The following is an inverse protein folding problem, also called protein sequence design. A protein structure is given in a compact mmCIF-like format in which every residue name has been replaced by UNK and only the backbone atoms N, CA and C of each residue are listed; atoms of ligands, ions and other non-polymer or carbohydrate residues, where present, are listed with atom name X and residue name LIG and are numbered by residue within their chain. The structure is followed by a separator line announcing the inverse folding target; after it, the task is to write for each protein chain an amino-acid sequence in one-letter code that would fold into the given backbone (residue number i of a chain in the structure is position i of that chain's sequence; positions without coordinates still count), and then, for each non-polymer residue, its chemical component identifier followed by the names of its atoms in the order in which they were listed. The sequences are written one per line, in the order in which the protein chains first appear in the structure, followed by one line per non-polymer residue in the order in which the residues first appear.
data_IF_189229076674
#
_entry.id   IF_189229076674
#
_cell.length_a   1.000
_cell.length_b   1.000
_cell.length_c   1.000
_cell.angle_alpha   90.00
_cell.angle_beta   90.00
_cell.angle_gamma   90.00
#
_symmetry.space_group_name_H-M   'P 1'
#
loop_
_entity.id
_entity.type
_entity.pdbx_description
1 polymer ?
#
# COMPACT_ATOMS: atom_id res chain seq x y z
N UNK A 1 27.00 4.53 22.59
CA UNK A 1 26.80 5.93 22.84
C UNK A 1 25.04 5.88 22.43
N UNK A 2 24.23 5.87 23.41
CA UNK A 2 22.72 6.73 23.02
C UNK A 2 22.65 8.09 22.63
N UNK A 3 23.00 8.06 20.70
CA UNK A 3 22.41 9.63 19.99
C UNK A 3 22.09 10.09 21.16
N UNK A 4 21.73 11.90 21.01
CA UNK A 4 20.98 12.47 21.73
C UNK A 4 19.98 12.63 20.16
N UNK A 5 18.79 12.49 20.47
CA UNK A 5 17.54 12.31 19.33
C UNK A 5 17.51 14.06 19.17
N UNK A 6 17.27 14.54 17.69
CA UNK A 6 17.50 15.15 17.53
C UNK A 6 15.25 15.44 17.69
N UNK A 7 14.87 16.34 18.75
CA UNK A 7 13.28 16.74 18.80
C UNK A 7 13.07 17.09 16.81
N UNK A 8 11.78 16.37 16.81
CA UNK A 8 11.09 17.23 14.92
C UNK A 8 10.74 18.41 15.39
N UNK A 9 11.03 19.62 14.85
CA UNK A 9 9.92 20.96 15.14
C UNK A 9 8.52 20.73 14.89
N UNK A 10 7.63 20.90 15.99
CA UNK A 10 6.29 20.65 16.38
C UNK A 10 5.91 20.95 14.85
N UNK A 11 5.41 22.40 14.13
CA UNK A 11 5.13 22.44 12.71
C UNK A 11 5.37 21.22 11.62
N UNK A 12 7.12 21.29 11.53
CA UNK A 12 7.28 19.99 10.33
C UNK A 12 6.33 18.87 10.92
N UNK A 13 6.14 18.46 12.18
CA UNK A 13 5.62 17.20 12.73
C UNK A 13 4.44 17.19 12.29
N UNK A 14 3.42 18.45 12.53
CA UNK A 14 2.42 18.24 11.81
C UNK A 14 1.53 18.50 10.45
N UNK A 15 2.94 19.15 9.76
CA UNK A 15 2.84 18.97 8.20
C UNK A 15 2.39 17.36 7.93
N UNK A 16 3.49 16.04 8.42
CA UNK A 16 3.75 14.82 8.07
C UNK A 16 2.34 14.09 8.67
N UNK A 17 2.45 14.77 9.67
CA UNK A 17 0.88 14.08 10.38
C UNK A 17 -0.36 14.74 9.69
N UNK A 18 -0.30 15.71 9.27
CA UNK A 18 -1.53 15.99 8.41
C UNK A 18 -1.52 15.45 6.66
N UNK A 19 -0.47 15.20 6.30
CA UNK A 19 -0.15 14.09 5.10
C UNK A 19 -0.76 12.77 5.61
N UNK A 20 -0.01 11.93 6.57
CA UNK A 20 -0.23 10.75 6.95
C UNK A 20 -1.58 10.28 6.97
N UNK A 21 -2.98 11.49 7.56
CA UNK A 21 -3.59 11.52 7.89
C UNK A 21 -4.58 11.58 6.55
N UNK A 22 -4.04 12.54 5.55
CA UNK A 22 -4.82 12.51 4.10
C UNK A 22 -4.99 11.16 3.72
N UNK A 23 -3.23 9.88 3.24
CA UNK A 23 -3.25 9.39 2.61
C UNK A 23 -4.03 8.01 3.46
N UNK A 24 -4.18 7.76 4.94
CA UNK A 24 -5.14 6.98 5.56
C UNK A 24 -6.65 7.46 5.15
N UNK A 25 -6.56 8.55 5.04
CA UNK A 25 -8.28 9.03 4.60
C UNK A 25 -8.43 8.51 3.05
N UNK A 26 -7.73 8.16 2.27
CA UNK A 26 -7.24 8.03 0.66
C UNK A 26 -7.72 6.37 0.88
N UNK A 27 -6.98 5.64 1.20
CA UNK A 27 -7.03 4.02 1.59
C UNK A 27 -8.36 3.70 1.82
N UNK A 28 -8.73 4.72 3.29
CA UNK A 28 -10.25 4.37 3.33
C UNK A 28 -12.08 4.54 2.45
N UNK A 29 -11.03 5.54 1.83
CA UNK A 29 -12.24 6.05 0.68
C UNK A 29 -12.27 5.31 -0.42
N UNK A 30 -10.67 4.42 -0.83
CA UNK A 30 -10.60 3.45 -1.84
C UNK A 30 -11.06 2.34 -1.59
N UNK A 31 -11.47 1.41 0.12
CA UNK A 31 -12.32 0.28 0.54
C UNK A 31 -13.74 0.70 -0.11
N UNK A 32 -14.30 1.76 0.40
CA UNK A 32 -15.47 2.34 0.19
C UNK A 32 -16.26 1.89 -1.65
N UNK A 33 -14.88 1.99 -2.34
CA UNK A 33 -15.05 2.52 -3.77
C UNK A 33 -15.18 0.76 -4.18
N UNK A 34 -14.16 0.32 -3.62
CA UNK A 34 -13.99 -0.83 -4.19
C UNK A 34 -15.23 -1.88 -3.22
N UNK A 35 -15.32 -1.67 -2.19
CA UNK A 35 -17.06 -2.50 -1.97
C UNK A 35 -17.87 -2.71 -2.82
N UNK A 36 -17.91 -1.25 -3.47
CA UNK A 36 -19.47 -0.97 -4.04
C UNK A 36 -19.14 -1.47 -5.40
N UNK A 37 -17.88 -1.71 -5.86
CA UNK A 37 -17.50 -1.85 -6.57
C UNK A 37 -17.67 -3.81 -7.20
N UNK A 38 -17.11 -4.42 -6.05
CA UNK A 38 -16.91 -5.75 -5.48
C UNK A 38 -18.58 -6.27 -5.28
N UNK A 39 -19.23 -5.30 -4.89
CA UNK A 39 -20.94 -5.32 -4.76
C UNK A 39 -21.65 -5.46 -6.17
N UNK A 40 -21.26 -4.88 -6.81
CA UNK A 40 -22.29 -4.61 -8.44
C UNK A 40 -21.28 -6.26 -9.23
N UNK A 41 -20.56 -6.54 -8.87
CA UNK A 41 -19.83 -7.63 -9.38
C UNK A 41 -20.73 -9.02 -9.07
N UNK A 42 -21.15 -9.21 -7.83
CA UNK A 42 -22.03 -9.97 -6.95
C UNK A 42 -22.70 -10.78 -8.41
N UNK A 43 -23.00 -12.25 -8.27
CA UNK A 43 -23.34 -12.86 -9.08
C UNK A 43 -25.33 -12.50 -9.44
N UNK A 44 -25.45 -11.99 -8.29
CA UNK A 44 -27.13 -11.72 -8.29
C UNK A 44 -27.24 -10.40 -8.86
N UNK A 45 -26.23 -9.57 -9.52
CA UNK A 45 -26.99 -8.05 -10.01
C UNK A 45 -26.04 -8.52 -11.43
N UNK A 46 -24.70 -8.72 -11.00
CA UNK A 46 -23.97 -9.29 -12.78
C UNK A 46 -24.94 -9.65 -13.37
N UNK A 47 -25.44 -10.99 -12.87
CA UNK A 47 -25.90 -11.54 -14.02
C UNK A 47 -26.26 -10.68 -15.43
N UNK A 48 -27.02 -9.69 -15.06
CA UNK A 48 -28.01 -8.48 -16.13
C UNK A 48 -27.06 -7.71 -16.37
N UNK A 49 -25.52 -7.43 -16.27
CA UNK A 49 -25.08 -7.32 -17.24
C UNK A 49 -24.56 -7.32 -18.50
N UNK A 50 -24.45 -6.61 -19.08
CA UNK A 50 -23.72 -6.98 -20.40
C UNK A 50 -22.41 -7.16 -20.48
N UNK A 51 -21.64 -7.56 -21.38
CA UNK A 51 -20.01 -7.78 -21.53
C UNK A 51 -19.46 -6.53 -21.47
N UNK A 52 -19.40 -5.61 -21.93
CA UNK A 52 -19.18 -4.04 -21.44
C UNK A 52 -19.29 -3.10 -19.98
N UNK A 53 -20.41 -4.00 -19.61
CA UNK A 53 -20.65 -3.25 -18.05
C UNK A 53 -20.03 -4.10 -17.18
N UNK A 54 -19.86 -5.30 -17.13
CA UNK A 54 -18.27 -6.66 -16.67
C UNK A 54 -17.31 -5.94 -16.55
N UNK A 55 -17.12 -5.50 -17.88
CA UNK A 55 -15.54 -5.32 -18.27
C UNK A 55 -15.58 -3.61 -17.64
N UNK A 56 -16.14 -3.13 -17.67
CA UNK A 56 -15.78 -1.79 -16.78
C UNK A 56 -16.29 -1.56 -15.37
N UNK A 57 -17.17 -2.72 -14.77
CA UNK A 57 -17.27 -2.82 -13.13
C UNK A 57 -15.65 -3.55 -12.60
N UNK A 58 -15.34 -4.61 -13.48
CA UNK A 58 -13.92 -5.19 -13.38
C UNK A 58 -13.24 -4.36 -13.39
N UNK A 59 -12.95 -3.21 -14.17
CA UNK A 59 -11.67 -2.66 -14.45
C UNK A 59 -11.83 -1.19 -12.66
N UNK A 60 -13.19 -1.30 -12.26
CA UNK A 60 -13.51 -0.43 -11.25
C UNK A 60 -12.56 -1.15 -10.12
N UNK A 61 -12.82 -2.35 -9.88
CA UNK A 61 -12.43 -3.48 -9.07
C UNK A 61 -11.09 -2.85 -8.57
N UNK A 62 -10.08 -3.38 -10.19
CA UNK A 62 -9.06 -3.13 -10.38
C UNK A 62 -8.28 -1.73 -9.75
N UNK A 63 -9.15 -0.66 -10.27
CA UNK A 63 -8.65 0.71 -10.11
C UNK A 63 -8.92 1.83 -8.71
N UNK A 64 -9.86 0.95 -8.15
CA UNK A 64 -10.08 1.07 -6.45
C UNK A 64 -8.95 0.39 -6.55
N UNK A 65 -8.77 -1.18 -5.84
CA UNK A 65 -7.45 -2.06 -5.96
C UNK A 65 -5.89 -1.04 -5.60
N UNK A 66 -5.87 -0.54 -6.89
CA UNK A 66 -4.55 0.20 -7.22
C UNK A 66 -4.54 1.24 -5.97
N UNK A 67 -5.47 1.70 -6.60
CA UNK A 67 -5.54 3.58 -5.47
C UNK A 67 -5.55 3.04 -4.18
N UNK A 68 -6.09 1.75 -3.00
CA UNK A 68 -6.07 1.37 -1.87
C UNK A 68 -4.70 1.18 -2.08
N UNK A 69 -3.78 -0.30 -2.84
CA UNK A 69 -2.34 0.03 -2.22
C UNK A 69 -0.80 1.09 -2.66
N UNK A 70 -1.29 1.69 -3.40
CA UNK A 70 -0.99 2.75 -4.01
C UNK A 70 -0.83 4.01 -2.39
N UNK A 71 -2.08 4.28 -1.58
CA UNK A 71 -2.38 5.00 -0.63
C UNK A 71 -1.77 4.27 0.50
N UNK A 72 -2.19 3.27 0.55
CA UNK A 72 -1.51 2.42 1.51
C UNK A 72 0.78 2.33 1.62
N UNK A 73 0.72 2.06 0.25
CA UNK A 73 2.13 2.21 0.35
C UNK A 73 2.74 3.45 0.53
N UNK A 74 2.31 4.97 0.71
CA UNK A 74 2.19 6.02 1.29
C UNK A 74 2.17 5.82 2.65
N UNK A 75 1.34 5.85 2.98
CA UNK A 75 0.96 5.18 5.01
C UNK A 75 2.53 4.70 4.90
N UNK A 76 2.76 3.69 4.43
CA UNK A 76 3.83 2.48 4.75
C UNK A 76 5.37 3.56 4.54
N UNK A 77 5.65 4.25 3.64
CA UNK A 77 6.66 5.01 3.69
C UNK A 77 6.75 6.23 4.22
N UNK A 78 5.62 6.57 4.87
CA UNK A 78 6.02 7.89 5.97
C UNK A 78 6.25 7.40 7.32
N UNK A 79 5.54 6.10 8.00
CA UNK A 79 5.99 5.08 8.86
C UNK A 79 6.88 4.89 9.25
N UNK A 80 7.16 3.66 7.98
CA UNK A 80 8.41 2.69 7.63
C UNK A 80 9.35 2.92 6.57
N UNK A 81 9.54 4.35 6.26
CA UNK A 81 10.51 4.93 5.06
C UNK A 81 11.72 3.53 4.93
N UNK A 82 12.08 3.01 3.82
CA UNK A 82 13.21 2.59 3.09
C UNK A 82 14.04 3.47 3.62
N UNK A 83 15.30 2.51 3.70
CA UNK A 83 16.69 3.29 4.53
C UNK A 83 17.26 4.33 3.26
N UNK A 84 17.73 5.37 3.50
CA UNK A 84 18.26 5.93 2.27
C UNK A 84 19.69 5.00 1.83
N UNK A 85 19.54 5.67 0.18
CA UNK A 85 20.38 4.66 -0.57
C UNK A 85 21.48 6.43 -1.00
N UNK A 86 22.97 5.71 -0.86
CA UNK A 86 23.67 6.83 -1.31
C UNK A 86 23.68 7.51 -2.32
N UNK A 87 23.64 8.28 -2.61
CA UNK A 87 23.69 8.64 -4.27
C UNK A 87 25.26 8.96 -4.61
N UNK A 88 25.42 8.80 -5.88
CA UNK A 88 27.09 8.91 -6.45
C UNK A 88 27.60 9.89 -6.39
N UNK A 89 28.86 10.29 -5.95
CA UNK A 89 29.38 11.47 -5.36
C UNK A 89 29.35 12.30 -4.34
N UNK A 90 28.18 11.62 -3.47
CA UNK A 90 27.74 11.91 -2.63
C UNK A 90 28.44 12.22 -1.15
N UNK A 91 28.59 13.02 -0.42
CA UNK A 91 29.87 13.17 0.83
C UNK A 91 28.83 12.35 1.74
N UNK A 92 30.22 11.64 2.56
CA UNK A 92 29.37 10.96 3.74
C UNK A 92 28.40 11.71 4.47
N UNK A 93 29.38 12.81 5.03
CA UNK A 93 28.25 13.69 5.81
C UNK A 93 26.86 14.12 5.32
N UNK A 94 26.37 14.18 4.22
CA UNK A 94 25.85 14.47 3.43
C UNK A 94 24.37 13.44 3.11
N UNK A 95 25.16 12.06 3.04
CA UNK A 95 24.24 11.10 3.08
C UNK A 95 23.96 11.17 4.64
N UNK A 96 24.50 10.81 5.51
CA UNK A 96 24.45 10.59 6.94
C UNK A 96 23.02 11.51 7.59
N UNK A 97 23.20 12.78 7.25
CA UNK A 97 22.39 14.01 7.36
C UNK A 97 21.13 13.46 6.65
N UNK A 98 20.93 13.44 5.37
CA UNK A 98 20.03 12.45 5.15
C UNK A 98 19.09 11.36 5.52
N UNK A 99 19.76 10.25 6.23
CA UNK A 99 19.39 9.55 6.38
C UNK A 99 18.96 9.45 7.94
N UNK A 100 19.82 10.58 8.88
CA UNK A 100 19.12 10.77 10.22
C UNK A 100 17.75 11.12 9.93
N UNK A 101 17.91 12.51 8.66
CA UNK A 101 16.55 13.37 8.64
C UNK A 101 15.39 12.70 8.01
N UNK A 102 15.19 11.02 7.64
CA UNK A 102 14.34 10.25 6.98
C UNK A 102 13.75 9.09 8.69
N UNK A 103 15.09 8.70 9.29
CA UNK A 103 14.57 8.30 10.59
C UNK A 103 14.25 8.94 11.44
N UNK A 104 14.48 9.83 12.10
CA UNK A 104 14.06 10.87 12.55
C UNK A 104 12.55 11.34 12.74
N UNK A 105 11.77 11.01 11.15
CA UNK A 105 10.86 11.89 11.13
C UNK A 105 9.79 10.46 11.24
N UNK A 106 10.55 9.25 10.97
CA UNK A 106 9.71 7.82 10.77
C UNK A 106 9.69 7.97 12.32
N UNK A 107 10.80 8.29 13.55
CA UNK A 107 10.61 8.00 14.56
C UNK A 107 9.59 8.98 15.43
N UNK A 108 9.95 9.86 14.70
CA UNK A 108 8.59 10.90 15.61
C UNK A 108 6.93 11.14 15.17
N UNK A 109 6.78 10.48 14.33
CA UNK A 109 5.62 10.18 13.20
C UNK A 109 5.20 8.99 14.47
N UNK A 110 5.91 7.95 14.47
CA UNK A 110 5.46 6.66 15.22
C UNK A 110 5.02 6.64 16.75
N UNK A 111 5.99 7.77 17.50
CA UNK A 111 5.79 7.83 18.81
C UNK A 111 4.73 8.74 18.62
N UNK A 112 4.05 9.78 17.96
CA UNK A 112 2.73 10.75 17.65
C UNK A 112 1.70 9.53 17.88
N UNK A 113 2.33 9.05 16.89
CA UNK A 113 0.65 7.67 16.95
C UNK A 113 0.70 6.30 17.53
N UNK A 114 1.72 6.51 18.44
CA UNK A 114 1.48 5.64 19.18
C UNK A 114 1.83 4.05 18.51
N UNK A 115 2.67 3.89 17.23
CA UNK A 115 2.69 2.60 16.75
C UNK A 115 4.46 1.75 17.28
N UNK A 116 4.56 0.96 17.53
CA UNK A 116 5.31 -0.06 17.34
C UNK A 116 6.18 -0.29 15.91
N UNK A 117 7.16 -0.19 15.13
CA UNK A 117 6.86 -0.17 13.81
C UNK A 117 7.30 -1.71 13.42
N UNK A 118 8.08 -2.60 14.53
CA UNK A 118 8.11 -4.11 14.60
C UNK A 118 7.06 -4.93 14.27
N UNK A 119 5.91 -4.25 14.60
CA UNK A 119 4.76 -5.32 14.78
C UNK A 119 3.18 -4.94 13.92
N UNK A 120 3.65 -3.47 13.00
CA UNK A 120 2.73 -3.35 11.60
C UNK A 120 3.15 -4.23 9.90
N UNK A 121 2.15 -4.51 9.69
CA UNK A 121 2.31 -5.17 8.23
C UNK A 121 2.47 -4.14 7.34
N UNK A 122 2.40 -3.02 7.89
CA UNK A 122 2.88 -1.72 6.88
C UNK A 122 4.50 -1.91 6.75
N UNK A 123 5.82 -2.72 7.67
CA UNK A 123 6.96 -2.89 7.15
C UNK A 123 7.27 -3.82 6.24
N UNK A 124 6.27 -3.82 5.92
CA UNK A 124 6.02 -5.25 4.44
C UNK A 124 7.30 -4.44 3.34
N UNK A 125 8.00 -4.95 2.85
CA UNK A 125 8.79 -4.03 1.57
C UNK A 125 7.73 -4.08 0.10
N UNK A 126 7.29 -5.03 -0.05
CA UNK A 126 5.84 -5.37 -0.61
C UNK A 126 4.85 -4.07 -0.92
N UNK A 127 4.39 -3.81 0.39
CA UNK A 127 3.69 -2.60 0.13
C UNK A 127 4.18 -2.31 0.01
N UNK A 128 5.62 -1.34 1.28
CA UNK A 128 6.04 -0.14 0.93
C UNK A 128 6.26 0.33 -0.45
N UNK A 129 6.49 -0.66 -1.27
CA UNK A 129 7.38 -0.33 -3.00
C UNK A 129 6.67 -1.07 -3.81
N UNK A 130 5.26 -0.80 -3.26
CA UNK A 130 4.32 -1.85 -4.37
C UNK A 130 3.84 -0.76 -6.03
N UNK A 131 4.43 0.26 -5.59
CA UNK A 131 4.29 1.50 -6.90
C UNK A 131 5.51 1.63 -7.11
N UNK A 132 6.80 1.66 -6.85
CA UNK A 132 7.65 1.68 -7.44
C UNK A 132 8.53 0.97 -7.81
N UNK A 133 9.35 1.58 -8.78
CA UNK A 133 9.74 0.27 -10.08
C UNK A 133 8.64 -0.62 -11.08
N UNK A 134 7.55 -0.04 -11.13
CA UNK A 134 6.36 -0.30 -11.43
C UNK A 134 7.14 -1.23 -13.18
N UNK A 135 7.28 -0.24 -14.42
CA UNK A 135 8.05 -0.70 -14.91
C UNK A 135 9.11 -1.77 -15.05
N UNK A 136 10.07 -1.36 -14.35
CA UNK A 136 11.16 -2.99 -14.04
C UNK A 136 10.29 -3.76 -13.67
N UNK A 137 9.06 -3.81 -12.49
CA UNK A 137 8.80 -5.01 -12.17
C UNK A 137 7.77 -5.57 -13.22
N UNK A 138 7.10 -5.06 -13.87
CA UNK A 138 6.61 -5.56 -15.30
C UNK A 138 7.44 -6.14 -16.31
N UNK A 139 8.77 -5.87 -16.54
CA UNK A 139 9.60 -6.40 -17.28
C UNK A 139 10.25 -8.08 -16.55
N UNK A 140 10.24 -7.39 -15.14
CA UNK A 140 10.96 -9.16 -14.27
C UNK A 140 9.90 -9.86 -14.44
N UNK A 141 8.11 -9.82 -14.77
CA UNK A 141 7.41 -10.14 -14.64
C UNK A 141 7.03 -10.79 -16.26
N UNK A 142 7.15 -10.24 -17.23
CA UNK A 142 6.81 -10.49 -18.25
C UNK A 142 8.29 -11.50 -18.48
N UNK A 143 9.10 -11.57 -18.10
CA UNK A 143 10.39 -12.43 -18.34
C UNK A 143 10.28 -13.74 -17.63
N UNK A 144 9.64 -13.99 -16.69
CA UNK A 144 9.42 -14.84 -15.91
C UNK A 144 7.95 -15.41 -15.95
N UNK A 145 6.83 -14.76 -16.42
CA UNK A 145 5.64 -15.40 -16.74
C UNK A 145 5.71 -16.05 -18.23
N UNK A 146 5.12 -17.46 -18.04
CA UNK A 146 4.15 -17.75 -19.37
C UNK A 146 3.52 -17.26 -19.83
N UNK A 147 3.66 -16.29 -20.93
CA UNK A 147 2.67 -15.41 -21.50
C UNK A 147 1.64 -16.28 -22.00
N UNK A 148 2.01 -17.04 -22.65
CA UNK A 148 0.23 -17.85 -22.94
C UNK A 148 -0.63 -18.35 -22.05
N UNK A 149 0.04 -18.33 -20.76
CA UNK A 149 -1.17 -18.23 -19.87
C UNK A 149 -1.07 -17.21 -18.95
N UNK A 150 -1.10 -16.04 -19.22
CA UNK A 150 -1.20 -14.96 -18.32
C UNK A 150 -2.61 -14.78 -17.81
N UNK A 151 -2.83 -14.30 -16.76
CA UNK A 151 -3.82 -14.05 -15.89
C UNK A 151 -3.61 -12.31 -15.50
N UNK A 152 -4.36 -11.66 -15.73
CA UNK A 152 -4.64 -10.14 -15.51
C UNK A 152 -6.35 -9.60 -15.81
N UNK A 153 -6.44 -8.84 -14.66
CA UNK A 153 -7.55 -8.39 -14.24
C UNK A 153 -8.79 -9.03 -14.17
N UNK A 154 -8.47 -10.34 -13.85
CA UNK A 154 -9.57 -11.30 -13.29
C UNK A 154 -10.01 -10.99 -12.05
N UNK A 155 -11.44 -10.87 -11.89
CA UNK A 155 -12.39 -10.61 -10.47
C UNK A 155 -13.32 -12.00 -10.08
N UNK A 156 -12.70 -12.65 -9.40
CA UNK A 156 -13.68 -13.71 -8.80
C UNK A 156 -12.61 -14.72 -8.27
N UNK A 157 -13.49 -16.25 -7.75
CA UNK A 157 -12.60 -17.02 -6.76
C UNK A 157 -11.45 -17.28 -7.48
N UNK A 158 -10.55 -17.04 -6.37
CA UNK A 158 -9.32 -17.30 -7.03
C UNK A 158 -9.02 -18.40 -6.43
N UNK A 159 -8.32 -19.61 -7.03
CA UNK A 159 -7.91 -21.15 -6.39
C UNK A 159 -5.93 -20.64 -5.72
N UNK A 160 -5.88 -21.42 -4.86
CA UNK A 160 -4.24 -21.15 -4.00
C UNK A 160 -3.25 -20.95 -5.36
N UNK A 161 -2.71 -20.27 -6.16
CA UNK A 161 -1.59 -20.60 -7.04
C UNK A 161 -0.29 -21.14 -6.65
N UNK A 162 -0.28 -22.07 -6.42
CA UNK A 162 0.85 -22.69 -5.91
C UNK A 162 2.11 -22.94 -7.18
N UNK A 163 3.19 -23.04 -6.70
CA UNK A 163 4.21 -23.04 -7.30
C UNK A 163 4.64 -21.89 -8.85
N UNK A 164 4.86 -22.23 -9.90
CA UNK A 164 5.00 -21.29 -10.62
C UNK A 164 4.04 -20.43 -11.25
N UNK A 165 2.90 -21.28 -10.91
CA UNK A 165 1.82 -20.82 -11.49
C UNK A 165 1.17 -19.64 -11.25
N UNK A 166 2.16 -18.99 -9.51
CA UNK A 166 2.17 -17.69 -9.00
C UNK A 166 2.21 -16.74 -10.21
N UNK A 167 3.22 -17.16 -10.46
CA UNK A 167 4.02 -16.14 -11.54
C UNK A 167 3.22 -15.49 -12.74
N UNK A 168 2.13 -16.55 -13.21
CA UNK A 168 1.56 -16.19 -14.05
C UNK A 168 0.41 -15.02 -14.18
N UNK A 169 0.30 -14.98 -12.85
CA UNK A 169 -0.63 -13.94 -12.14
C UNK A 169 -0.38 -12.13 -12.32
N UNK A 170 -0.70 -11.45 -12.83
CA UNK A 170 -0.26 -10.13 -13.08
C UNK A 170 -1.15 -9.26 -11.76
N UNK A 171 -2.83 -9.60 -11.71
CA UNK A 171 -4.01 -9.00 -11.13
C UNK A 171 -4.75 -10.04 -11.07
N UNK A 172 -5.08 -10.50 -9.60
CA UNK A 172 -6.29 -11.28 -9.65
C UNK A 172 -6.82 -10.48 -8.44
N UNK A 173 -8.47 -10.70 -8.40
CA UNK A 173 -9.11 -9.91 -6.88
C UNK A 173 -9.88 -11.24 -6.73
N UNK A 174 -9.94 -11.61 -5.76
CA UNK A 174 -10.72 -12.68 -4.88
C UNK A 174 -12.10 -11.70 -4.23
N UNK A 175 -12.98 -11.73 -4.23
CA UNK A 175 -14.42 -11.22 -4.27
C UNK A 175 -14.95 -11.45 -2.74
N UNK A 176 -14.27 -12.73 -2.89
CA UNK A 176 -15.39 -13.84 -1.39
C UNK A 176 -14.23 -13.94 -0.38
N UNK A 177 -12.82 -13.82 -0.75
CA UNK A 177 -11.87 -13.71 0.40
C UNK A 177 -11.56 -12.43 0.25
N UNK A 178 -11.65 -11.47 -0.42
CA UNK A 178 -10.70 -9.88 -0.05
C UNK A 178 -9.33 -10.33 -0.46
N UNK A 179 -8.76 -11.05 -1.04
CA UNK A 179 -7.36 -11.09 -1.45
C UNK A 179 -7.22 -11.03 -2.83
N UNK A 180 -6.20 -9.81 -2.92
CA UNK A 180 -5.93 -9.41 -3.76
C UNK A 180 -4.19 -9.68 -4.59
N UNK A 181 -4.27 -10.29 -5.49
CA UNK A 181 -3.25 -11.13 -6.10
C UNK A 181 -2.59 -10.39 -7.01
N UNK A 182 -1.03 -9.75 -6.73
CA UNK A 182 -0.17 -9.08 -7.32
C UNK A 182 0.73 -9.23 -7.93
N UNK A 183 1.68 -10.33 -9.02
CA UNK A 183 2.51 -10.67 -9.33
C UNK A 183 3.04 -11.73 -8.45
N UNK A 184 2.49 -12.87 -8.01
CA UNK A 184 2.39 -14.15 -7.14
C UNK A 184 2.36 -13.24 -5.65
N UNK A 185 2.53 -11.94 -5.35
CA UNK A 185 2.07 -11.90 -4.14
C UNK A 185 0.51 -11.66 -3.42
N UNK A 186 0.25 -12.53 -2.29
CA UNK A 186 -0.80 -11.94 -1.84
C UNK A 186 -1.10 -11.15 -0.76
N UNK A 187 -2.42 -10.24 -0.81
CA UNK A 187 -2.68 -9.00 0.07
C UNK A 187 -3.91 -9.73 0.58
N UNK A 188 -3.82 -9.70 1.76
CA UNK A 188 -5.48 -9.57 2.13
C UNK A 188 -5.77 -8.24 2.03
N UNK A 189 -6.70 -7.61 2.33
CA UNK A 189 -7.51 -6.42 1.93
C UNK A 189 -7.91 -5.74 3.17
N UNK A 190 -8.92 -6.36 3.64
CA UNK A 190 -9.67 -7.29 4.69
C UNK A 190 -8.64 -6.00 6.17
N UNK A 191 -7.59 -7.04 6.04
CA UNK A 191 -6.60 -7.02 7.21
C UNK A 191 -5.86 -5.71 7.31
N UNK A 192 -5.20 -5.07 5.91
CA UNK A 192 -5.07 -4.16 5.88
C UNK A 192 -5.62 -2.81 5.73
N UNK A 193 -7.16 -2.92 5.33
CA UNK A 193 -7.86 -2.01 5.89
C UNK A 193 -8.28 -1.82 7.22
N UNK A 194 -8.37 -2.89 7.90
CA UNK A 194 -8.58 -2.70 9.76
C UNK A 194 -7.24 -2.10 10.37
N UNK A 195 -6.34 -2.24 9.38
CA UNK A 195 -5.10 -1.68 10.47
C UNK A 195 -5.11 -0.04 10.14
N UNK A 196 -5.48 0.34 8.67
CA UNK A 196 -5.16 1.68 8.52
C UNK A 196 -6.53 2.02 9.47
N UNK A 197 -7.81 1.93 9.49
CA UNK A 197 -8.85 2.31 10.06
C UNK A 197 -8.65 2.58 11.59
N UNK A 198 -7.75 1.73 11.70
CA UNK A 198 -7.13 1.80 13.28
C UNK A 198 -5.81 2.80 13.66
N UNK A 199 -5.48 2.99 12.37
CA UNK A 199 -4.63 4.69 12.45
C UNK A 199 -5.44 6.03 12.55
N UNK A 200 -6.08 6.22 11.76
CA UNK A 200 -6.79 7.31 11.57
C UNK A 200 -7.29 7.98 12.96
N UNK A 201 -7.82 7.45 13.52
CA UNK A 201 -7.77 8.10 14.96
C UNK A 201 -6.78 8.29 15.93
N UNK A 202 -5.58 7.60 15.82
CA UNK A 202 -4.65 7.93 16.56
C UNK A 202 -3.89 9.09 15.71
N UNK A 203 -3.77 8.91 14.06
CA UNK A 203 -3.28 10.49 13.83
C UNK A 203 -3.68 11.24 14.09
N UNK A 204 -5.47 11.49 13.58
CA UNK A 204 -6.13 12.42 14.44
C UNK A 204 -5.67 13.23 16.32
N UNK A 205 -5.71 12.43 16.74
CA UNK A 205 -5.56 12.57 17.96
C UNK A 205 -3.58 13.56 18.21
N UNK A 206 -2.77 12.61 17.36
CA UNK A 206 -2.08 13.07 17.46
C UNK A 206 -2.17 14.85 16.76
N UNK A 207 -2.95 14.87 15.69
CA UNK A 207 -2.62 16.45 14.63
C UNK A 207 -3.66 17.49 15.52
N UNK A 208 -4.62 17.27 16.51
CA UNK A 208 -5.09 17.49 17.67
C UNK A 208 -4.30 18.38 18.47
N UNK A 209 -3.17 17.36 19.16
CA UNK A 209 -2.70 18.01 19.92
C UNK A 209 -1.17 18.55 19.53
N UNK A 210 -0.89 19.03 18.36
CA UNK A 210 -0.11 19.80 17.86
C UNK A 210 -1.30 21.38 16.92
N UNK A 211 -1.92 21.75 17.95
CA UNK A 211 -2.62 23.00 17.80
C UNK A 211 -2.68 23.81 18.90
#
# INVERSE_FOLDING_TARGET
MKGQYRIMEPKVLKIYLGELFKQCFYVANAIDILNQSIHRMSPDISKEFSASEKSYWTNEVFRSAHSFMAHLSNVARLLCPAGAFRREGEPEADFAARSNRVSDRARALSAAVGLTIEESRLGDVMIRDHEEHFDEFLDEWVAAADIDNCIDNKFGKAGDPTGSARFNILRQFDGETNKFYYRGEVFDFQELAQLVEGLIPKVKRALDAEE
#
